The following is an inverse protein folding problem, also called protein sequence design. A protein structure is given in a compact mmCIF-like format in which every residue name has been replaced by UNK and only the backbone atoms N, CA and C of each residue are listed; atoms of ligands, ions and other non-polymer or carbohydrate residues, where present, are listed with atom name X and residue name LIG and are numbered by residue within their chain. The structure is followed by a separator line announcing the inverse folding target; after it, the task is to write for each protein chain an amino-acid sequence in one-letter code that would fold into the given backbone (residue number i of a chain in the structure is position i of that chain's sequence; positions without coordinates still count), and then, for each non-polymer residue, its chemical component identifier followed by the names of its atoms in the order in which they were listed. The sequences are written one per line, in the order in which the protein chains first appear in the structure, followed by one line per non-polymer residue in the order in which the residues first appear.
data_IF_948344259295
#
_entry.id   IF_948344259295
#
_cell.length_a   1.000
_cell.length_b   1.000
_cell.length_c   1.000
_cell.angle_alpha   90.00
_cell.angle_beta   90.00
_cell.angle_gamma   90.00
#
_symmetry.space_group_name_H-M   'P 1'
#
loop_
_entity.id
_entity.type
_entity.pdbx_description
1 polymer ?
#
# COMPACT_ATOMS: atom_id res chain seq x y z
N UNK A 1 15.91 6.77 10.82
CA UNK A 1 16.46 6.97 9.59
C UNK A 1 16.26 7.65 8.45
N UNK A 2 15.71 8.40 7.70
CA UNK A 2 15.01 8.98 6.60
C UNK A 2 16.26 10.31 6.95
N UNK A 3 15.43 10.90 8.19
CA UNK A 3 15.98 12.76 8.74
C UNK A 3 17.59 12.48 8.53
N UNK A 4 17.70 11.25 9.06
CA UNK A 4 19.43 11.15 9.87
C UNK A 4 20.03 11.54 8.19
N UNK A 5 19.73 10.92 7.27
CA UNK A 5 19.88 11.16 5.41
C UNK A 5 19.38 12.27 5.03
N UNK A 6 18.97 12.95 5.83
CA UNK A 6 18.71 14.32 5.10
C UNK A 6 16.97 13.98 4.36
N UNK A 7 16.55 12.96 4.07
CA UNK A 7 15.40 12.67 3.85
C UNK A 7 13.87 12.52 4.23
N UNK A 8 13.08 12.68 3.55
CA UNK A 8 11.64 12.78 4.08
C UNK A 8 10.94 12.00 3.53
N UNK A 9 9.69 11.64 3.67
CA UNK A 9 8.53 11.24 3.67
C UNK A 9 8.02 11.98 1.96
N UNK A 10 7.73 13.23 2.11
CA UNK A 10 7.36 13.83 1.02
C UNK A 10 8.07 13.82 -0.41
N UNK A 11 7.02 13.48 -1.34
CA UNK A 11 7.05 13.21 -2.63
C UNK A 11 7.80 11.91 -2.73
N UNK A 12 8.07 11.29 -1.69
CA UNK A 12 8.27 9.84 -2.58
C UNK A 12 7.10 8.33 -2.44
N UNK A 13 7.52 7.86 -3.61
CA UNK A 13 6.61 6.64 -3.73
C UNK A 13 7.19 5.35 -2.39
N UNK A 14 5.83 5.48 -2.05
CA UNK A 14 5.76 4.12 -0.71
C UNK A 14 5.26 2.79 -1.30
N UNK A 15 5.92 2.05 -0.68
CA UNK A 15 5.15 0.61 -0.95
C UNK A 15 4.89 -0.08 0.09
N UNK A 16 3.58 -0.72 0.70
CA UNK A 16 3.05 -1.48 1.76
C UNK A 16 2.97 -2.95 1.91
N UNK A 17 3.49 -3.64 2.38
CA UNK A 17 2.74 -5.37 2.47
C UNK A 17 2.10 -5.30 3.10
N UNK A 18 0.99 -6.20 3.12
CA UNK A 18 -0.60 -6.16 4.03
C UNK A 18 -1.52 -5.31 3.99
N UNK A 19 -2.53 -5.29 4.36
CA UNK A 19 -4.08 -4.31 3.69
C UNK A 19 -4.62 -4.44 5.73
N UNK A 20 -3.95 -5.23 6.44
CA UNK A 20 -4.28 -5.18 8.07
C UNK A 20 -4.13 -3.75 9.00
N UNK A 21 -4.70 -4.28 9.89
CA UNK A 21 -4.11 -2.86 10.97
C UNK A 21 -3.16 -2.21 11.02
N UNK A 22 -1.81 -3.18 10.92
CA UNK A 22 -0.37 -2.42 10.69
C UNK A 22 -0.20 -1.64 9.54
N UNK A 23 -0.79 -2.06 8.81
CA UNK A 23 -0.38 -1.94 7.47
C UNK A 23 -1.30 0.01 7.01
N UNK A 24 -2.82 -0.28 7.39
CA UNK A 24 -3.39 0.78 7.15
C UNK A 24 -2.97 1.97 8.36
N UNK A 25 -2.78 1.91 9.46
CA UNK A 25 -1.98 2.98 9.78
C UNK A 25 -0.72 3.64 9.29
N UNK A 26 0.21 2.59 8.76
CA UNK A 26 1.53 2.74 7.95
C UNK A 26 0.84 3.25 6.65
N UNK A 27 0.26 3.13 6.09
CA UNK A 27 -0.07 3.92 5.03
C UNK A 27 -0.93 5.28 5.88
N UNK A 28 -1.73 5.28 6.56
CA UNK A 28 -2.11 7.10 7.06
C UNK A 28 -1.25 7.53 7.57
N UNK A 29 0.04 7.33 8.30
CA UNK A 29 0.90 7.92 8.29
C UNK A 29 2.13 8.25 7.51
N UNK A 30 2.05 7.62 6.30
CA UNK A 30 3.28 8.11 5.06
C UNK A 30 2.06 9.30 4.03
N UNK A 31 0.88 8.64 4.08
CA UNK A 31 -0.14 10.17 4.04
C UNK A 31 0.01 11.38 4.17
N UNK A 32 0.06 11.08 5.86
CA UNK A 32 0.20 12.53 6.46
C UNK A 32 1.32 13.03 6.39
N UNK A 33 2.52 12.24 5.98
CA UNK A 33 3.75 13.04 6.10
C UNK A 33 4.14 13.46 4.44
N UNK A 34 3.24 13.29 3.04
CA UNK A 34 3.16 13.49 2.04
C UNK A 34 3.91 12.84 1.54
N UNK A 35 3.80 11.29 1.83
CA UNK A 35 4.49 10.27 1.13
C UNK A 35 3.46 9.84 0.48
N UNK A 36 3.64 9.04 -0.89
CA UNK A 36 2.46 8.40 -1.97
C UNK A 36 2.42 6.90 -2.17
N UNK A 37 1.47 6.61 -0.73
CA UNK A 37 1.51 5.19 -1.01
C UNK A 37 0.56 4.41 -2.39
N UNK A 38 1.86 3.63 -3.34
CA UNK A 38 1.33 3.18 -4.56
C UNK A 38 1.33 1.86 -4.76
N UNK A 39 1.42 0.98 -3.66
CA UNK A 39 0.99 -0.41 -3.59
C UNK A 39 1.02 -0.87 -2.39
N UNK A 40 -0.01 -2.14 -2.39
CA UNK A 40 -0.61 -2.51 -0.64
C UNK A 40 -1.04 -4.14 -1.23
N UNK A 41 -0.79 -5.00 -0.37
CA UNK A 41 -1.11 -6.41 -0.56
C UNK A 41 -2.13 -7.42 0.39
N UNK A 42 -2.46 -8.59 0.35
CA UNK A 42 -3.20 -9.17 1.15
C UNK A 42 -2.50 -10.75 1.00
N UNK A 43 -2.97 -11.46 1.75
CA UNK A 43 -2.92 -13.11 1.12
C UNK A 43 -3.11 -13.71 -0.15
N UNK A 44 -4.36 -12.80 -1.14
CA UNK A 44 -4.63 -13.42 -2.51
C UNK A 44 -3.83 -12.58 -3.06
N UNK A 45 -3.10 -11.50 -3.31
CA UNK A 45 -2.73 -10.42 -4.23
C UNK A 45 -1.98 -9.09 -3.32
N UNK A 46 -1.89 -8.47 -4.97
CA UNK A 46 -1.04 -7.16 -4.41
C UNK A 46 -2.10 -6.06 -5.41
N UNK A 47 -2.23 -4.91 -5.00
CA UNK A 47 -2.65 -3.46 -5.56
C UNK A 47 -1.42 -2.82 -6.11
N UNK A 48 -1.37 -2.42 -7.33
CA UNK A 48 -0.81 -1.03 -7.12
C UNK A 48 -1.37 0.16 -8.24
N UNK A 49 -1.52 0.88 -7.79
CA UNK A 49 -2.26 2.43 -7.95
C UNK A 49 -1.01 3.74 -8.61
N UNK A 50 -0.64 3.71 -9.49
CA UNK A 50 0.52 4.52 -10.06
C UNK A 50 0.01 6.02 -9.55
N UNK A 51 -1.20 6.24 -9.29
CA UNK A 51 -1.78 7.84 -8.91
C UNK A 51 -1.73 7.76 -7.55
N UNK A 52 -1.46 6.48 -6.69
CA UNK A 52 -1.23 6.41 -4.91
C UNK A 52 -2.55 5.72 -4.85
N UNK A 53 -2.55 4.58 -3.52
CA UNK A 53 -3.88 4.18 -2.79
C UNK A 53 -4.65 4.81 -2.41
N UNK A 54 -5.78 4.91 -2.19
CA UNK A 54 -7.43 5.56 -1.62
C UNK A 54 -7.46 4.86 -0.67
N UNK A 55 -6.98 5.14 0.39
CA UNK A 55 -6.65 4.65 1.77
C UNK A 55 -8.36 4.53 2.64
N UNK A 56 -8.91 5.60 2.44
CA UNK A 56 -10.88 4.93 2.38
C UNK A 56 -11.27 3.76 2.44
N UNK A 57 -10.72 3.85 0.60
CA UNK A 57 -11.72 2.05 0.17
C UNK A 57 -10.73 1.21 0.33
N UNK A 58 -9.50 1.16 1.17
CA UNK A 58 -9.01 -0.02 1.60
C UNK A 58 -9.36 -0.13 3.15
N UNK A 59 -9.62 1.02 3.86
CA UNK A 59 -10.57 1.15 5.05
C UNK A 59 -11.62 0.33 4.72
N UNK A 60 -12.76 0.68 4.23
CA UNK A 60 -13.91 0.27 3.82
C UNK A 60 -14.27 -0.94 3.01
N UNK A 61 -12.74 -1.60 2.73
CA UNK A 61 -12.65 -3.03 1.69
C UNK A 61 -12.55 -3.66 2.77
N UNK A 62 -11.39 -3.31 3.78
CA UNK A 62 -10.85 -4.49 5.09
C UNK A 62 -11.99 -4.16 6.45
N UNK A 63 -12.42 -3.34 6.53
CA UNK A 63 -12.56 -3.12 7.98
C UNK A 63 -14.10 -3.17 7.62
N UNK A 64 -14.98 -2.88 7.09
CA UNK A 64 -16.59 -2.85 6.97
C UNK A 64 -16.86 -3.91 6.28
N UNK A 65 -16.41 -3.89 4.88
CA UNK A 65 -16.95 -5.06 3.80
C UNK A 65 -16.15 -6.63 4.40
N UNK A 66 -15.09 -6.46 4.57
CA UNK A 66 -14.52 -7.84 4.72
C UNK A 66 -13.55 -8.39 2.98
N UNK A 67 -13.59 -7.46 2.56
CA UNK A 67 -13.19 -8.02 0.69
C UNK A 67 -11.93 -8.43 0.88
N UNK A 68 -11.27 -8.84 -0.38
CA UNK A 68 -10.36 -9.01 -0.76
C UNK A 68 -9.99 -8.13 -1.48
N UNK A 69 -8.45 -7.29 -1.12
CA UNK A 69 -7.65 -6.15 -2.27
C UNK A 69 -7.90 -6.13 -3.21
N UNK A 70 -8.23 -7.34 -4.09
CA UNK A 70 -8.64 -7.24 -5.38
C UNK A 70 -9.85 -6.15 -5.57
N UNK A 71 -10.70 -6.20 -4.98
CA UNK A 71 -11.98 -5.71 -5.22
C UNK A 71 -11.66 -3.95 -5.07
N UNK A 72 -10.58 -3.51 -5.21
CA UNK A 72 -9.99 -2.46 -4.97
C UNK A 72 -9.76 -1.61 -6.90
N UNK A 73 -9.77 -2.85 -7.67
CA UNK A 73 -9.51 -2.58 -8.84
C UNK A 73 -11.02 -2.28 -9.93
N UNK A 74 -12.11 -2.30 -8.79
CA UNK A 74 -12.99 -2.27 -9.37
C UNK A 74 -13.77 -0.91 -9.07
N UNK A 75 -13.29 -0.23 -8.15
CA UNK A 75 -13.77 0.84 -8.20
C UNK A 75 -12.49 2.12 -8.48
N UNK A 76 -11.20 1.78 -8.93
CA UNK A 76 -10.09 2.77 -9.16
C UNK A 76 -9.83 1.96 -10.35
N UNK A 77 -10.40 1.87 -11.34
CA UNK A 77 -9.62 1.35 -12.79
C UNK A 77 -8.43 1.36 -13.43
N UNK A 78 -7.90 2.39 -13.05
CA UNK A 78 -6.26 3.02 -12.96
C UNK A 78 -5.16 2.13 -12.23
N UNK A 79 -6.27 1.07 -11.34
CA UNK A 79 -4.93 0.20 -10.64
C UNK A 79 -5.30 -1.02 -11.12
N UNK A 80 -4.22 -1.75 -10.70
CA UNK A 80 -3.25 -2.93 -11.73
C UNK A 80 -3.57 -4.36 -10.16
N UNK A 81 -4.16 -4.99 -10.46
CA UNK A 81 -4.23 -6.32 -10.30
C UNK A 81 -2.44 -7.26 -10.24
N UNK A 82 -2.16 -7.37 -8.86
CA UNK A 82 -0.91 -8.12 -9.10
C UNK A 82 -1.35 -9.41 -8.52
N UNK A 83 -1.59 -10.75 -9.14
CA UNK A 83 -2.15 -11.77 -8.30
C UNK A 83 -1.03 -12.54 -7.69
N UNK A 84 0.47 -12.45 -7.60
CA UNK A 84 0.95 -12.72 -6.78
C UNK A 84 1.69 -11.74 -5.94
N UNK A 85 1.60 -12.14 -4.49
CA UNK A 85 1.40 -11.03 -3.60
C UNK A 85 2.82 -10.81 -3.06
N UNK A 86 3.91 -11.89 -3.38
CA UNK A 86 5.29 -11.35 -3.52
C UNK A 86 5.98 -10.59 -4.60
N UNK A 87 5.12 -10.44 -5.53
CA UNK A 87 5.74 -9.53 -6.65
C UNK A 87 5.31 -7.79 -6.69
N UNK A 88 4.78 -7.59 -4.97
CA UNK A 88 4.44 -6.16 -4.92
C UNK A 88 6.40 -5.96 -4.42
N UNK A 89 7.38 -6.52 -4.40
CA UNK A 89 8.49 -6.19 -3.89
C UNK A 89 8.78 -5.89 -5.80
N UNK A 90 7.97 -6.00 -6.66
CA UNK A 90 8.58 -6.07 -7.89
C UNK A 90 8.10 -4.40 -7.95
N UNK A 91 7.57 -3.26 -7.72
CA UNK A 91 7.19 -2.52 -8.04
C UNK A 91 7.66 -1.02 -8.03
N UNK A 92 8.23 -0.46 -8.83
CA UNK A 92 9.18 0.87 -8.10
C UNK A 92 8.85 1.41 -7.33
N UNK A 93 9.84 1.79 -6.32
CA UNK A 93 9.25 2.53 -4.78
C UNK A 93 10.92 3.08 -4.51
N UNK A 94 10.33 4.24 -3.87
CA UNK A 94 11.80 5.04 -3.09
C UNK A 94 11.65 4.39 -1.48
N UNK A 95 10.73 3.69 -1.56
CA UNK A 95 10.45 3.37 0.44
C UNK A 95 9.47 1.85 0.21
N UNK A 96 9.86 1.03 1.12
CA UNK A 96 9.38 -0.28 0.82
C UNK A 96 9.20 -0.52 2.67
N UNK A 97 7.73 -0.78 3.05
CA UNK A 97 7.63 -0.97 4.23
C UNK A 97 6.65 -2.08 4.34
N UNK A 98 7.40 -3.88 4.90
CA UNK A 98 6.92 -4.72 5.36
C UNK A 98 5.90 -5.12 6.36
N UNK A 99 4.69 -5.15 6.10
CA UNK A 99 3.60 -5.16 7.29
C UNK A 99 3.09 -5.72 7.35
N UNK A 100 2.92 -7.04 6.27
CA UNK A 100 2.47 -8.29 6.45
C UNK A 100 2.62 -9.62 7.31
N UNK A 101 3.80 -10.38 6.80
CA UNK A 101 3.92 -11.69 7.56
C UNK A 101 5.20 -11.81 7.97
N UNK A 102 5.98 -12.59 9.14
CA UNK A 102 7.11 -12.83 8.95
C UNK A 102 7.00 -14.20 8.22
N UNK A 103 8.35 -14.27 7.32
CA UNK A 103 8.61 -15.58 6.63
C UNK A 103 9.40 -16.68 7.23
#
# INVERSE_FOLDING_TARGET
MLKAHGLQFEGRSVVVSGSGNVSIYAMEKVIELGGKVVACSDSSGAIYDPQGISLETIKQLKEVENQRIGAYIDIHPHAELIEDCEQIWSVPCDIALPCATQK
#
